data_IF_388352508317
#
_entry.id   IF_388352508317
#
_cell.length_a   1.000
_cell.length_b   1.000
_cell.length_c   1.000
_cell.angle_alpha   90.00
_cell.angle_beta   90.00
_cell.angle_gamma   90.00
#
_symmetry.space_group_name_H-M   'P 1'
#
loop_
_entity.id
_entity.type
_entity.pdbx_description
1 polymer ?
#
# COMPACT_ATOMS: atom_id res chain seq x y z
N UNK A 1 41.57 -55.92 -12.23
CA UNK A 1 40.18 -56.56 -11.75
C UNK A 1 39.65 -55.50 -10.79
N UNK A 2 40.07 -55.24 -9.88
CA UNK A 2 39.23 -54.45 -8.71
C UNK A 2 39.01 -52.97 -8.39
N UNK A 3 39.50 -52.24 -9.63
CA UNK A 3 39.06 -50.71 -10.08
C UNK A 3 37.75 -50.72 -10.96
N UNK A 4 37.04 -51.77 -11.80
CA UNK A 4 36.19 -51.35 -12.08
C UNK A 4 34.78 -51.71 -11.53
N UNK A 5 34.99 -52.30 -10.61
CA UNK A 5 33.77 -53.12 -9.46
C UNK A 5 33.29 -51.26 -8.42
N UNK A 6 34.28 -50.40 -8.59
CA UNK A 6 33.96 -49.47 -7.64
C UNK A 6 33.54 -48.73 -8.18
N UNK A 7 33.45 -48.10 -9.19
CA UNK A 7 32.85 -47.42 -10.50
C UNK A 7 31.61 -47.84 -10.33
N UNK A 8 30.86 -48.80 -11.07
CA UNK A 8 29.79 -49.71 -11.05
C UNK A 8 28.57 -49.41 -10.08
N UNK A 9 29.05 -49.32 -9.16
CA UNK A 9 28.12 -48.76 -7.69
C UNK A 9 27.53 -47.52 -7.77
N UNK A 10 28.77 -46.55 -7.80
CA UNK A 10 28.66 -45.10 -7.51
C UNK A 10 27.45 -44.54 -8.99
N UNK A 11 26.81 -45.18 -10.01
CA UNK A 11 25.75 -45.50 -11.33
C UNK A 11 24.77 -46.12 -10.71
N UNK A 12 24.62 -46.74 -9.17
CA UNK A 12 23.41 -47.19 -9.17
C UNK A 12 22.86 -46.40 -8.35
N UNK A 13 23.82 -45.85 -7.07
CA UNK A 13 23.24 -45.23 -6.23
C UNK A 13 23.06 -44.01 -6.38
N UNK A 14 23.38 -43.10 -7.59
CA UNK A 14 22.90 -41.63 -8.18
C UNK A 14 21.64 -41.36 -8.26
N UNK A 15 21.04 -42.25 -9.01
CA UNK A 15 19.32 -42.16 -9.54
C UNK A 15 18.47 -42.27 -8.42
N UNK A 16 18.98 -43.15 -7.10
CA UNK A 16 18.18 -43.41 -6.10
C UNK A 16 18.49 -41.83 -5.13
N UNK A 17 19.25 -41.51 -5.03
CA UNK A 17 19.77 -40.18 -4.46
C UNK A 17 19.04 -39.09 -5.34
N UNK A 18 18.96 -38.52 -6.00
CA UNK A 18 18.23 -37.70 -6.80
C UNK A 18 16.50 -37.78 -6.47
N UNK A 19 15.87 -39.06 -6.81
CA UNK A 19 14.70 -39.52 -6.19
C UNK A 19 14.60 -39.00 -4.91
N UNK A 20 15.53 -39.16 -4.49
CA UNK A 20 15.27 -38.88 -2.48
C UNK A 20 15.29 -37.38 -2.33
N UNK A 21 16.73 -36.71 -2.72
CA UNK A 21 16.62 -35.36 -2.82
C UNK A 21 15.03 -34.39 -3.34
N UNK A 22 14.40 -35.48 -4.50
CA UNK A 22 13.46 -35.02 -5.46
C UNK A 22 11.95 -34.57 -4.80
N UNK A 23 11.58 -35.82 -3.93
CA UNK A 23 10.97 -36.44 -3.09
C UNK A 23 10.72 -35.41 -1.46
N UNK A 24 11.83 -35.18 -1.10
CA UNK A 24 11.95 -34.39 0.10
C UNK A 24 12.02 -33.40 -0.49
N UNK A 25 12.46 -32.78 -1.13
CA UNK A 25 12.36 -31.40 -2.19
C UNK A 25 10.93 -30.75 -2.61
N UNK A 26 9.91 -31.77 -3.10
CA UNK A 26 8.18 -31.61 -3.23
C UNK A 26 8.18 -31.16 -1.84
N UNK A 27 8.47 -32.49 -0.77
CA UNK A 27 7.52 -32.52 0.45
C UNK A 27 7.92 -31.41 0.94
N UNK A 28 8.55 -30.50 1.22
CA UNK A 28 8.98 -29.59 1.66
C UNK A 28 8.63 -27.75 0.90
N UNK A 29 8.16 -28.02 -0.32
CA UNK A 29 7.44 -26.97 -1.04
C UNK A 29 5.99 -27.65 -0.78
N UNK A 30 5.35 -28.50 -0.42
CA UNK A 30 4.33 -28.65 0.04
C UNK A 30 3.99 -28.22 1.48
N UNK A 31 4.78 -28.83 2.44
CA UNK A 31 4.64 -27.91 3.36
C UNK A 31 4.86 -26.34 3.80
N UNK A 32 5.62 -26.02 3.20
CA UNK A 32 6.13 -24.57 3.08
C UNK A 32 4.86 -23.94 2.72
N UNK A 33 4.17 -24.57 1.50
CA UNK A 33 2.96 -23.70 1.08
C UNK A 33 1.30 -23.86 2.49
N UNK A 34 1.56 -24.79 2.60
CA UNK A 34 0.43 -24.95 3.60
C UNK A 34 0.51 -24.40 5.08
N UNK A 35 1.75 -24.18 5.49
CA UNK A 35 2.17 -22.86 6.21
C UNK A 35 1.59 -21.25 6.15
N UNK A 36 2.15 -21.06 4.68
CA UNK A 36 2.14 -19.63 4.60
C UNK A 36 0.42 -19.59 4.16
N UNK A 37 -0.28 -20.18 3.76
CA UNK A 37 -1.96 -20.47 4.36
C UNK A 37 -2.49 -20.67 5.26
N UNK A 38 -2.05 -21.34 6.30
CA UNK A 38 -2.75 -20.92 7.64
C UNK A 38 -1.93 -19.66 8.52
N UNK A 39 -0.56 -19.23 8.54
CA UNK A 39 -0.59 -17.88 8.95
C UNK A 39 -1.26 -16.56 7.90
N UNK A 40 -1.45 -16.58 6.96
CA UNK A 40 -2.51 -15.65 6.15
C UNK A 40 -3.70 -15.90 6.60
N UNK A 41 -4.20 -17.03 7.01
CA UNK A 41 -5.79 -17.48 7.33
C UNK A 41 -5.79 -16.52 8.77
N UNK A 42 -4.43 -16.51 9.82
CA UNK A 42 -4.79 -16.91 11.35
C UNK A 42 -4.78 -14.66 11.36
N UNK A 43 -4.58 -13.99 10.52
CA UNK A 43 -4.72 -13.17 10.71
C UNK A 43 -5.94 -12.24 10.13
N UNK A 44 -6.43 -12.60 9.25
CA UNK A 44 -7.93 -12.40 9.59
C UNK A 44 -9.22 -12.55 10.64
N UNK A 45 -9.15 -12.84 11.41
CA UNK A 45 -9.87 -13.57 12.66
C UNK A 45 -10.15 -13.11 13.82
N UNK A 46 -10.18 -11.51 13.67
CA UNK A 46 -10.50 -10.47 14.46
C UNK A 46 -11.43 -10.38 14.11
N UNK A 47 -12.90 -10.38 14.67
CA UNK A 47 -14.15 -10.03 14.70
C UNK A 47 -14.43 -8.33 14.95
N UNK A 48 -14.35 -7.83 13.76
CA UNK A 48 -14.14 -6.48 13.56
C UNK A 48 -15.45 -6.14 14.30
N UNK A 49 -15.47 -5.69 15.50
CA UNK A 49 -17.10 -4.79 16.14
C UNK A 49 -17.11 -3.88 15.17
N UNK A 50 -18.34 -3.49 14.59
CA UNK A 50 -18.75 -2.00 14.48
C UNK A 50 -18.40 -1.08 15.73
N UNK A 51 -17.48 0.09 15.74
CA UNK A 51 -16.87 0.89 16.75
C UNK A 51 -15.51 0.28 16.39
N UNK A 52 -14.82 -0.75 16.88
CA UNK A 52 -13.53 -1.04 15.97
C UNK A 52 -12.70 -0.38 14.84
N UNK A 53 -13.57 -0.15 13.93
CA UNK A 53 -13.23 0.52 12.61
C UNK A 53 -13.65 1.61 12.39
N UNK A 54 -13.90 2.40 13.07
CA UNK A 54 -14.26 4.06 12.35
C UNK A 54 -12.94 4.73 12.09
N UNK A 55 -13.07 5.03 10.75
CA UNK A 55 -11.52 5.61 10.26
C UNK A 55 -11.43 7.24 10.90
N UNK A 56 -11.59 7.23 12.16
CA UNK A 56 -11.45 8.54 12.64
C UNK A 56 -10.29 9.52 12.20
N UNK A 57 -9.11 8.74 11.32
CA UNK A 57 -8.15 9.76 10.92
C UNK A 57 -7.81 9.03 9.46
N UNK A 58 -7.88 10.09 8.40
CA UNK A 58 -7.55 8.85 7.18
C UNK A 58 -6.24 10.10 6.38
N UNK A 59 -5.69 9.30 5.50
CA UNK A 59 -4.35 9.74 4.85
C UNK A 59 -5.06 9.61 3.77
N UNK A 60 -5.11 10.53 2.33
CA UNK A 60 -5.51 10.95 1.46
C UNK A 60 -4.77 10.92 0.17
N UNK A 61 -3.85 10.58 -0.33
CA UNK A 61 -3.00 10.46 -1.41
C UNK A 61 -3.45 11.26 -2.98
N UNK A 62 -3.86 12.37 -3.02
CA UNK A 62 -4.58 12.37 -4.57
C UNK A 62 -3.95 12.51 -6.05
N UNK A 63 -2.56 12.18 -6.02
CA UNK A 63 -1.75 12.40 -6.98
C UNK A 63 -0.55 11.14 -6.64
N UNK A 64 0.03 10.56 -6.90
CA UNK A 64 0.96 9.75 -7.31
C UNK A 64 2.49 11.14 -7.80
N UNK A 65 2.36 11.46 -8.56
CA UNK A 65 2.74 12.78 -9.06
C UNK A 65 3.83 13.70 -8.45
N UNK A 66 5.54 13.73 -8.50
CA UNK A 66 5.90 14.53 -7.76
C UNK A 66 7.06 15.02 -8.36
N UNK A 67 7.63 16.39 -8.05
CA UNK A 67 8.67 17.11 -8.55
C UNK A 67 10.18 17.20 -8.09
N UNK A 68 9.83 16.35 -6.75
CA UNK A 68 10.98 15.21 -5.92
C UNK A 68 11.68 14.20 -5.83
N UNK A 69 12.77 13.58 -6.20
CA UNK A 69 12.79 12.52 -6.20
C UNK A 69 14.11 11.69 -5.57
N UNK A 70 12.93 12.01 -4.09
CA UNK A 70 13.20 11.43 -2.69
C UNK A 70 14.38 9.81 -2.40
N UNK A 71 15.38 9.68 -2.42
CA UNK A 71 15.66 8.29 -2.49
C UNK A 71 14.65 7.41 -1.04
N UNK A 72 14.25 7.75 -0.41
CA UNK A 72 13.68 7.58 0.36
C UNK A 72 11.75 7.15 0.00
N UNK A 73 11.92 7.78 -0.37
CA UNK A 73 10.32 7.88 -1.24
C UNK A 73 9.85 6.41 -0.63
N UNK A 74 8.54 6.49 -0.30
CA UNK A 74 7.57 4.92 -0.47
C UNK A 74 6.36 5.06 -1.21
N UNK A 75 6.36 6.84 -1.41
CA UNK A 75 5.03 6.95 -2.31
C UNK A 75 5.67 7.46 -3.58
N UNK A 76 6.40 6.46 -4.47
CA UNK A 76 6.61 7.16 -5.66
C UNK A 76 5.99 6.83 -7.11
N UNK A 77 6.44 7.49 -8.20
CA UNK A 77 5.26 8.03 -9.49
C UNK A 77 5.19 6.94 -9.97
N UNK A 78 4.09 5.87 -9.58
CA UNK A 78 4.02 4.99 -9.81
C UNK A 78 2.65 4.81 -11.58
N UNK A 79 1.92 5.67 -11.10
CA UNK A 79 0.65 6.23 -11.84
C UNK A 79 0.25 7.58 -11.69
N UNK A 80 0.03 7.89 -13.14
CA UNK A 80 -0.59 9.37 -13.46
C UNK A 80 -2.23 9.40 -12.98
N UNK A 81 -2.81 8.29 -12.79
CA UNK A 81 -3.95 8.44 -12.15
C UNK A 81 -4.34 9.49 -11.27
N UNK A 82 -5.37 10.32 -11.40
CA UNK A 82 -5.78 11.49 -10.80
C UNK A 82 -7.14 11.37 -10.54
N UNK A 83 -8.29 10.69 -9.50
CA UNK A 83 -9.67 10.85 -9.45
C UNK A 83 -10.44 12.05 -9.67
N UNK A 84 -11.00 11.81 -10.43
CA UNK A 84 -11.91 13.28 -10.18
C UNK A 84 -12.52 13.94 -9.62
N UNK A 85 -12.39 15.03 -9.58
CA UNK A 85 -12.82 15.70 -8.39
C UNK A 85 -14.46 15.30 -7.52
N UNK A 86 -15.33 14.95 -8.35
CA UNK A 86 -16.76 14.75 -7.81
C UNK A 86 -16.72 12.94 -7.07
N UNK A 87 -16.06 12.47 -7.44
CA UNK A 87 -16.08 11.07 -6.86
C UNK A 87 -14.84 11.39 -5.82
N UNK A 88 -14.00 11.93 -5.81
CA UNK A 88 -13.04 12.31 -4.70
C UNK A 88 -14.12 12.51 -3.56
N UNK A 89 -14.84 14.02 -4.03
CA UNK A 89 -15.61 14.35 -2.83
C UNK A 89 -16.58 13.73 -2.37
N UNK A 90 -17.37 12.32 -3.11
CA UNK A 90 -18.42 11.41 -2.89
C UNK A 90 -17.84 10.76 -2.14
N UNK A 91 -16.59 10.59 -1.94
CA UNK A 91 -15.69 9.18 -1.04
C UNK A 91 -15.26 9.51 0.10
N UNK A 92 -14.75 10.94 -0.11
CA UNK A 92 -14.86 11.93 1.09
C UNK A 92 -16.05 11.87 2.37
N UNK A 93 -17.17 12.20 1.47
CA UNK A 93 -18.68 11.91 2.02
C UNK A 93 -18.72 10.58 2.62
N UNK A 94 -18.50 9.26 2.03
CA UNK A 94 -18.98 8.71 2.72
C UNK A 94 -17.70 8.33 3.91
N UNK A 95 -16.54 8.57 4.22
CA UNK A 95 -15.64 8.36 5.20
C UNK A 95 -15.94 9.49 5.96
N UNK A 96 -16.45 10.65 5.68
CA UNK A 96 -17.24 10.98 7.09
C UNK A 96 -17.99 10.47 7.83
N UNK A 97 -19.43 9.73 7.09
CA UNK A 97 -20.31 8.93 7.40
C UNK A 97 -19.76 7.93 8.03
N UNK A 98 -19.09 7.73 7.65
CA UNK A 98 -18.13 6.00 8.70
C UNK A 98 -17.55 6.85 10.01
N UNK A 99 -17.53 8.02 10.22
CA UNK A 99 -16.89 9.07 11.47
C UNK A 99 -15.31 9.39 11.26
N UNK A 100 -14.79 9.20 10.29
CA UNK A 100 -14.32 10.53 10.01
C UNK A 100 -13.98 11.92 10.22
N UNK A 101 -12.90 12.14 11.49
CA UNK A 101 -12.94 13.25 11.96
C UNK A 101 -11.73 14.13 11.39
N UNK A 102 -10.67 13.43 11.00
CA UNK A 102 -9.22 14.36 10.84
C UNK A 102 -8.80 13.72 9.21
N UNK A 103 -8.68 14.65 8.05
CA UNK A 103 -7.72 14.19 6.78
C UNK A 103 -6.68 14.83 6.53
N UNK A 104 -5.76 14.14 6.59
CA UNK A 104 -4.32 14.48 6.20
C UNK A 104 -4.68 14.49 4.58
N UNK A 105 -4.43 15.27 3.76
CA UNK A 105 -3.86 15.18 2.22
C UNK A 105 -2.37 14.89 2.17
N UNK A 106 -1.67 13.87 1.12
CA UNK A 106 -0.56 13.97 0.89
C UNK A 106 -0.70 13.28 -0.58
N UNK A 107 0.27 12.33 -1.38
CA UNK A 107 0.41 12.15 -2.73
C UNK A 107 2.23 12.03 -2.90
N UNK A 108 2.25 12.45 -4.28
CA UNK A 108 3.40 12.79 -4.74
C UNK A 108 3.94 14.56 -4.10
N UNK A 109 3.58 15.21 -4.89
CA UNK A 109 3.67 16.44 -4.61
C UNK A 109 2.03 17.16 -4.54
N UNK A 110 1.62 17.20 -3.53
CA UNK A 110 -0.14 17.50 -3.83
C UNK A 110 -0.60 18.82 -4.35
N UNK A 111 0.44 20.05 -4.00
CA UNK A 111 0.27 21.60 -4.83
C UNK A 111 0.74 21.83 -5.80
N UNK A 112 1.11 20.16 -6.80
CA UNK A 112 1.23 20.37 -8.32
C UNK A 112 -0.01 20.55 -8.87
N UNK A 113 -1.36 20.46 -7.99
CA UNK A 113 -2.46 20.45 -8.75
C UNK A 113 -3.46 21.21 -7.94
N UNK A 114 -3.05 22.03 -7.87
CA UNK A 114 -3.83 23.97 -6.86
C UNK A 114 -4.89 23.89 -7.31
N UNK A 115 -5.74 23.55 -8.21
CA UNK A 115 -6.96 23.24 -8.38
C UNK A 115 -7.89 22.64 -7.83
N UNK A 116 -7.36 21.52 -7.75
CA UNK A 116 -7.94 20.21 -7.43
C UNK A 116 -7.90 20.42 -5.92
N UNK A 117 -6.76 20.69 -5.38
CA UNK A 117 -6.44 20.70 -3.72
C UNK A 117 -7.26 22.19 -3.23
N UNK A 118 -7.73 23.26 -3.81
CA UNK A 118 -8.54 24.12 -3.23
C UNK A 118 -9.90 23.39 -3.15
N UNK A 119 -9.94 22.99 -4.13
CA UNK A 119 -11.47 22.93 -4.35
C UNK A 119 -12.12 20.96 -3.38
N UNK A 120 -11.11 20.55 -3.05
CA UNK A 120 -11.15 19.75 -1.93
C UNK A 120 -10.98 20.14 -0.30
N UNK A 121 -10.19 21.59 -0.07
CA UNK A 121 -9.94 21.93 0.67
C UNK A 121 -11.27 22.54 1.45
N UNK A 122 -11.93 23.31 0.63
CA UNK A 122 -12.97 23.98 0.39
C UNK A 122 -14.65 23.27 0.91
N UNK A 123 -14.46 22.27 0.21
CA UNK A 123 -15.28 21.02 0.81
C UNK A 123 -15.32 20.46 1.89
N UNK A 124 -14.21 20.20 2.41
CA UNK A 124 -13.77 19.19 3.07
C UNK A 124 -14.24 20.26 4.67
N UNK A 125 -14.15 21.52 4.34
CA UNK A 125 -13.81 22.80 5.20
C UNK A 125 -14.96 23.13 5.68
N UNK A 126 -15.82 23.48 4.75
CA UNK A 126 -17.09 24.34 4.34
C UNK A 126 -18.75 22.81 4.51
N UNK A 127 -18.36 21.92 3.54
CA UNK A 127 -19.50 21.46 3.41
C UNK A 127 -19.45 19.97 4.47
N UNK A 128 -17.99 19.36 4.61
CA UNK A 128 -17.82 18.43 5.88
C UNK A 128 -17.70 18.82 7.17
N UNK A 129 -17.19 19.99 7.60
CA UNK A 129 -17.17 20.34 8.88
C UNK A 129 -16.34 18.91 9.47
N UNK A 130 -14.82 19.26 9.00
CA UNK A 130 -14.01 18.24 9.51
C UNK A 130 -13.32 18.98 10.82
N UNK A 131 -12.77 18.51 12.02
CA UNK A 131 -12.30 18.89 13.02
C UNK A 131 -11.12 19.47 12.77
N UNK A 132 -10.25 18.72 11.78
CA UNK A 132 -8.78 19.26 11.33
C UNK A 132 -8.52 18.68 9.80
N UNK A 133 -8.21 19.49 9.43
CA UNK A 133 -6.96 19.19 8.05
C UNK A 133 -5.97 19.69 7.59
N UNK A 134 -4.88 18.67 7.52
CA UNK A 134 -3.75 18.93 7.20
C UNK A 134 -3.53 18.35 5.57
N UNK A 135 -2.30 19.21 5.21
CA UNK A 135 -1.38 18.93 4.02
C UNK A 135 -0.14 18.53 4.25
N UNK A 136 0.42 17.20 3.77
CA UNK A 136 1.65 17.28 3.74
C UNK A 136 2.10 17.57 2.40
N UNK A 137 3.41 18.45 2.06
CA UNK A 137 3.95 19.14 1.01
C UNK A 137 5.43 19.36 0.95
N UNK A 138 5.76 18.81 0.30
CA UNK A 138 8.10 19.51 0.16
C UNK A 138 8.01 20.65 0.28
N UNK A 139 6.88 21.55 -0.32
CA UNK A 139 6.73 23.11 0.16
C UNK A 139 7.62 23.82 -1.07
N UNK A 140 8.13 23.74 -2.15
CA UNK A 140 8.42 23.75 -3.31
C UNK A 140 7.59 24.49 -3.85
N UNK A 141 6.71 24.58 -3.94
CA UNK A 141 5.33 24.74 -5.14
C UNK A 141 4.52 25.70 -4.33
N UNK A 142 4.67 25.78 -2.89
CA UNK A 142 3.72 26.63 -1.93
C UNK A 142 4.04 27.80 -2.76
N UNK A 143 2.60 29.06 -2.97
CA UNK A 143 2.67 30.53 -2.84
C UNK A 143 1.71 31.00 -2.11
N UNK A 144 1.81 31.92 -1.93
CA UNK A 144 0.85 33.26 -1.29
C UNK A 144 -0.55 33.10 -1.82
N UNK A 145 -0.19 33.53 -2.76
CA UNK A 145 -1.69 32.90 -3.54
C UNK A 145 -2.95 32.01 -2.76
N UNK A 146 -2.11 30.60 -3.33
CA UNK A 146 -2.69 29.43 -2.62
C UNK A 146 -2.64 29.53 -1.17
N UNK A 147 -2.36 30.06 -0.36
CA UNK A 147 -2.36 30.03 0.90
C UNK A 147 -3.43 30.89 1.73
N UNK A 148 -3.58 32.29 0.71
CA UNK A 148 -4.81 32.79 0.62
C UNK A 148 -6.46 32.30 -0.11
N UNK A 149 -6.29 31.26 -0.86
CA UNK A 149 -7.51 30.99 -1.58
C UNK A 149 -7.50 29.23 -0.80
N UNK A 150 -6.88 28.86 -0.34
CA UNK A 150 -6.93 27.22 -0.11
C UNK A 150 -7.03 27.01 1.38
N UNK A 151 -6.84 28.38 2.42
CA UNK A 151 -7.08 27.99 3.53
C UNK A 151 -7.99 28.90 3.93
#
# INVERSE_FOLDING_TARGET
MALLSILGGLHLFYPFVILVIGVLGIGWIIISREQSKTVVARHSSKELTRESNVPVSVNYFTSRKCNYTCGFCFHTDTSSYVLPVDKAKHSLRLLKEAGMRKLNIAGGEPVLYPRLQTELLQFVKEELGLESISIVSNGSKITEKLMREGC
#
